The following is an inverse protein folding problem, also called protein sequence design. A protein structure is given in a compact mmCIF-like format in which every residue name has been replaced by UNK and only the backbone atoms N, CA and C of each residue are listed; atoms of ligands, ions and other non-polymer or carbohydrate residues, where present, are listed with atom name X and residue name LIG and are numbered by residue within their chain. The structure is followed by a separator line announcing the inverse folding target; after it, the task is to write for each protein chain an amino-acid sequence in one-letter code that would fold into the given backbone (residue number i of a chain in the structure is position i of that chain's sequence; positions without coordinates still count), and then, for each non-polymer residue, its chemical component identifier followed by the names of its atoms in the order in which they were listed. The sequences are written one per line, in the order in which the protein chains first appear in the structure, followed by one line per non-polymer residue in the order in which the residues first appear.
data_IF_427440209207
#
_entry.id   IF_427440209207
#
_cell.length_a   1.000
_cell.length_b   1.000
_cell.length_c   1.000
_cell.angle_alpha   90.00
_cell.angle_beta   90.00
_cell.angle_gamma   90.00
#
_symmetry.space_group_name_H-M   'P 1'
#
loop_
_entity.id
_entity.type
_entity.pdbx_description
1 polymer ?
#
# COMPACT_ATOMS: atom_id res chain seq x y z
N UNK A 1 7.98 -20.41 7.84
CA UNK A 1 7.46 -19.17 7.32
C UNK A 1 6.53 -19.79 6.57
N UNK A 2 5.45 -19.17 6.13
CA UNK A 2 4.74 -19.70 5.56
C UNK A 2 5.59 -19.27 3.87
N UNK A 3 5.45 -20.27 2.67
CA UNK A 3 5.55 -20.18 1.69
C UNK A 3 4.49 -19.64 0.76
N UNK A 4 4.91 -18.58 -0.90
CA UNK A 4 3.80 -18.21 -1.88
C UNK A 4 3.96 -18.81 -3.14
N UNK A 5 3.30 -19.32 -3.75
CA UNK A 5 3.72 -19.37 -5.43
C UNK A 5 3.64 -18.43 -5.77
N UNK A 6 4.46 -17.73 -6.57
CA UNK A 6 5.17 -16.50 -7.37
C UNK A 6 3.86 -15.97 -8.57
N UNK A 7 3.51 -17.19 -8.62
CA UNK A 7 2.30 -17.05 -9.60
C UNK A 7 0.61 -16.55 -9.35
N UNK A 8 0.17 -16.99 -8.41
CA UNK A 8 -1.03 -17.69 -7.80
C UNK A 8 -1.11 -16.69 -6.43
N UNK A 9 -0.12 -16.76 -5.92
CA UNK A 9 0.17 -15.79 -4.52
C UNK A 9 -0.69 -16.80 -3.73
N UNK A 10 -0.86 -18.07 -3.73
CA UNK A 10 -1.57 -19.08 -2.96
C UNK A 10 -0.62 -19.41 -2.05
N UNK A 11 -0.37 -19.51 -0.72
CA UNK A 11 -0.25 -20.05 0.35
C UNK A 11 0.38 -21.50 0.51
N UNK A 12 1.59 -21.85 0.61
CA UNK A 12 1.82 -23.56 1.07
C UNK A 12 0.70 -24.02 2.03
N UNK A 13 -0.07 -25.12 1.38
CA UNK A 13 -0.77 -25.62 2.23
C UNK A 13 -0.22 -26.75 2.87
N UNK A 14 0.64 -27.23 3.93
CA UNK A 14 1.06 -27.99 4.87
C UNK A 14 0.17 -29.32 4.76
N UNK A 15 -1.37 -29.17 5.44
CA UNK A 15 -2.46 -30.13 4.83
C UNK A 15 -2.10 -31.26 3.85
N UNK A 16 -1.90 -31.18 2.67
CA UNK A 16 -2.82 -31.59 1.36
C UNK A 16 -1.35 -32.03 1.15
N UNK A 17 -0.06 -31.87 1.74
CA UNK A 17 1.03 -32.44 1.44
C UNK A 17 1.56 -32.09 -0.33
N UNK A 18 0.84 -31.06 -0.73
CA UNK A 18 1.31 -29.91 -1.86
C UNK A 18 2.43 -29.54 -1.52
N UNK A 19 4.07 -29.91 -1.06
CA UNK A 19 4.85 -28.73 -0.91
C UNK A 19 5.37 -28.02 -2.35
N UNK A 20 5.51 -26.55 -2.04
CA UNK A 20 5.39 -25.89 -3.11
C UNK A 20 6.77 -25.86 -4.27
N UNK A 21 6.57 -26.36 -5.42
CA UNK A 21 8.14 -26.63 -6.52
C UNK A 21 8.57 -25.10 -6.36
N UNK A 22 9.77 -25.61 -6.11
CA UNK A 22 11.41 -24.89 -6.38
C UNK A 22 11.77 -24.77 -7.67
N UNK A 23 12.07 -23.48 -8.00
CA UNK A 23 12.51 -22.80 -9.26
C UNK A 23 14.12 -23.52 -9.06
N UNK A 24 14.81 -24.33 -9.56
CA UNK A 24 16.13 -24.73 -9.54
C UNK A 24 16.87 -23.88 -10.04
N UNK A 25 16.88 -22.94 -10.78
CA UNK A 25 18.01 -22.52 -11.44
C UNK A 25 18.26 -21.10 -10.22
N UNK A 26 17.08 -20.34 -9.48
CA UNK A 26 16.89 -19.93 -8.21
C UNK A 26 17.35 -20.67 -7.29
N UNK A 27 17.28 -21.61 -6.98
CA UNK A 27 17.94 -22.54 -5.88
C UNK A 27 19.49 -22.06 -5.84
N UNK A 28 19.66 -22.22 -6.88
CA UNK A 28 21.38 -22.41 -7.01
C UNK A 28 21.94 -21.25 -6.98
N UNK A 29 21.04 -20.11 -7.19
CA UNK A 29 21.72 -18.89 -6.72
C UNK A 29 21.29 -18.12 -5.45
N UNK A 30 20.81 -19.23 -4.32
CA UNK A 30 19.90 -18.70 -2.88
C UNK A 30 18.56 -18.36 -2.61
N UNK A 31 17.98 -18.14 -3.65
CA UNK A 31 16.41 -17.53 -4.18
C UNK A 31 15.48 -18.73 -4.26
N UNK A 32 14.05 -18.45 -3.03
CA UNK A 32 13.51 -19.19 -3.01
C UNK A 32 12.00 -18.74 -3.82
N UNK A 33 12.46 -19.47 -5.22
CA UNK A 33 11.12 -19.05 -5.97
C UNK A 33 10.31 -20.45 -6.00
N UNK A 34 9.27 -19.96 -5.52
CA UNK A 34 8.14 -21.43 -5.37
C UNK A 34 7.03 -21.42 -6.06
N UNK A 35 6.30 -22.56 -6.61
CA UNK A 35 5.18 -22.27 -7.35
C UNK A 35 4.00 -23.94 -6.92
N UNK A 36 3.14 -23.42 -7.43
CA UNK A 36 2.01 -24.52 -6.79
C UNK A 36 2.33 -26.02 -7.70
N UNK A 37 2.46 -25.71 -9.03
CA UNK A 37 2.74 -26.90 -9.83
C UNK A 37 3.49 -26.18 -11.54
N UNK A 38 3.79 -26.60 -12.59
CA UNK A 38 4.46 -25.99 -13.80
C UNK A 38 3.77 -25.32 -14.63
N UNK A 39 2.16 -25.09 -14.54
CA UNK A 39 1.49 -24.39 -15.04
C UNK A 39 1.98 -22.69 -14.23
N UNK A 40 1.69 -22.85 -13.14
CA UNK A 40 1.74 -21.62 -12.32
C UNK A 40 3.43 -20.86 -12.83
N UNK A 41 4.20 -22.26 -12.92
CA UNK A 41 5.67 -22.13 -13.03
C UNK A 41 5.83 -20.83 -14.68
N UNK A 42 5.13 -21.61 -15.70
CA UNK A 42 5.11 -21.41 -16.88
C UNK A 42 4.17 -20.04 -17.33
N UNK A 43 3.12 -19.54 -16.45
CA UNK A 43 2.52 -17.88 -16.31
C UNK A 43 3.35 -17.20 -16.06
N UNK A 44 4.10 -17.60 -15.18
CA UNK A 44 4.95 -16.72 -14.18
C UNK A 44 6.63 -15.73 -14.95
N UNK A 45 6.74 -17.14 -15.76
CA UNK A 45 8.12 -17.45 -16.66
C UNK A 45 8.31 -16.13 -17.61
N UNK A 46 7.09 -15.39 -18.00
CA UNK A 46 7.52 -13.93 -19.06
C UNK A 46 8.29 -13.00 -17.90
N UNK A 47 7.70 -13.33 -16.76
CA UNK A 47 8.37 -12.03 -16.21
C UNK A 47 9.81 -13.16 -15.22
N UNK A 48 9.61 -13.95 -14.89
CA UNK A 48 10.96 -14.47 -14.20
C UNK A 48 11.78 -14.58 -14.96
N UNK A 49 11.79 -15.24 -16.06
CA UNK A 49 13.02 -15.39 -17.06
C UNK A 49 14.16 -14.68 -16.92
N UNK A 50 13.79 -13.00 -17.07
CA UNK A 50 14.63 -11.88 -16.72
C UNK A 50 15.97 -12.22 -15.67
N UNK A 51 14.97 -12.62 -14.47
CA UNK A 51 15.91 -13.29 -13.54
C UNK A 51 16.13 -14.30 -13.02
N UNK A 52 15.75 -15.19 -13.41
CA UNK A 52 15.93 -16.71 -13.35
C UNK A 52 16.94 -17.03 -12.96
N UNK A 53 17.91 -17.49 -12.26
CA UNK A 53 19.26 -17.93 -12.63
C UNK A 53 20.67 -16.67 -11.95
N UNK A 54 19.98 -15.75 -12.25
CA UNK A 54 21.23 -14.31 -12.18
C UNK A 54 21.53 -14.64 -10.55
N UNK A 55 22.72 -14.49 -9.84
CA UNK A 55 23.04 -13.71 -9.16
C UNK A 55 22.79 -12.20 -8.92
N UNK A 56 22.07 -11.70 -7.87
CA UNK A 56 21.86 -10.73 -7.89
C UNK A 56 23.14 -10.06 -6.95
N UNK A 57 23.91 -9.34 -7.46
CA UNK A 57 24.92 -8.24 -6.94
C UNK A 57 24.33 -7.88 -5.39
N UNK A 58 24.75 -8.07 -4.41
CA UNK A 58 24.09 -7.41 -3.02
C UNK A 58 24.48 -6.18 -2.92
N UNK A 59 23.36 -5.42 -3.51
CA UNK A 59 23.33 -3.79 -3.50
C UNK A 59 22.34 -3.43 -4.99
N UNK A 60 22.72 -4.43 -5.91
CA UNK A 60 21.57 -4.40 -7.37
C UNK A 60 20.90 -5.26 -7.62
N UNK A 61 20.66 -6.33 -6.46
CA UNK A 61 19.12 -6.72 -6.56
C UNK A 61 17.82 -6.11 -7.37
N UNK A 62 17.39 -6.64 -8.23
CA UNK A 62 16.58 -5.98 -9.42
C UNK A 62 15.30 -6.84 -8.60
N UNK A 63 14.69 -5.51 -7.84
CA UNK A 63 13.50 -5.79 -7.26
C UNK A 63 12.54 -7.09 -7.73
N UNK A 64 12.95 -7.63 -8.15
CA UNK A 64 12.20 -8.67 -9.08
C UNK A 64 10.60 -9.25 -8.27
N UNK A 65 10.47 -8.94 -6.83
CA UNK A 65 9.28 -8.76 -6.21
C UNK A 65 8.97 -7.53 -5.38
N UNK A 66 9.60 -6.52 -6.13
CA UNK A 66 9.24 -4.95 -5.73
C UNK A 66 9.03 -3.67 -7.02
N UNK A 67 9.26 -3.89 -8.43
CA UNK A 67 8.56 -3.25 -8.86
C UNK A 67 8.21 -3.74 -9.72
N UNK A 68 5.99 -3.81 -9.51
CA UNK A 68 5.18 -4.07 -10.38
C UNK A 68 5.47 -2.95 -10.85
N UNK A 69 5.43 -3.12 -12.23
CA UNK A 69 5.63 -2.62 -13.41
C UNK A 69 4.47 -1.34 -12.81
N UNK A 70 4.46 -0.13 -12.77
CA UNK A 70 3.39 1.42 -12.75
C UNK A 70 2.67 1.05 -14.19
N UNK A 71 2.13 -0.11 -14.57
CA UNK A 71 1.27 -0.38 -16.05
C UNK A 71 0.08 0.80 -15.89
N UNK A 72 -0.33 1.03 -14.60
CA UNK A 72 -1.75 1.93 -14.81
C UNK A 72 -0.98 3.46 -14.09
N UNK A 73 -0.78 4.48 -14.49
CA UNK A 73 -0.59 5.85 -14.53
C UNK A 73 -1.57 6.47 -13.25
N UNK A 74 -2.79 5.71 -12.90
CA UNK A 74 -3.70 6.01 -12.03
C UNK A 74 -3.30 5.66 -10.35
N UNK A 75 -2.71 5.18 -10.06
CA UNK A 75 -2.16 4.73 -8.56
C UNK A 75 -0.95 5.39 -8.19
N UNK A 76 -0.72 6.17 -7.38
CA UNK A 76 -0.37 6.52 -6.60
C UNK A 76 0.90 5.61 -5.45
N UNK A 77 2.00 5.19 -6.22
CA UNK A 77 2.61 4.09 -5.23
C UNK A 77 4.05 4.09 -5.54
N UNK A 78 5.18 4.65 -4.52
CA UNK A 78 5.83 5.33 -4.26
C UNK A 78 6.91 3.97 -4.69
N UNK A 79 8.25 3.81 -5.44
CA UNK A 79 9.16 2.94 -4.81
C UNK A 79 9.83 2.47 -3.66
N UNK A 80 10.09 1.21 -3.66
CA UNK A 80 10.76 0.79 -2.22
C UNK A 80 11.88 1.27 -2.16
N UNK A 81 12.06 2.02 -0.39
CA UNK A 81 13.69 2.09 -0.15
C UNK A 81 14.54 0.88 -0.12
N UNK A 82 15.78 0.95 -0.36
CA UNK A 82 16.64 -0.19 -0.27
C UNK A 82 16.41 -0.75 0.33
N UNK A 83 16.23 -2.27 0.02
CA UNK A 83 16.14 -3.41 1.56
C UNK A 83 14.63 -3.81 1.60
N UNK A 84 13.75 -2.57 1.48
CA UNK A 84 12.62 -3.01 1.84
C UNK A 84 12.12 -3.86 0.93
N UNK A 85 11.68 -4.83 1.88
CA UNK A 85 10.24 -5.74 0.81
C UNK A 85 8.91 -5.62 1.51
N UNK A 86 8.24 -5.53 0.19
CA UNK A 86 6.30 -5.67 0.31
C UNK A 86 5.91 -6.97 0.89
N UNK A 87 5.07 -7.33 0.96
CA UNK A 87 4.53 -8.52 1.44
C UNK A 87 3.76 -9.18 0.68
N UNK A 88 3.67 -10.47 0.14
CA UNK A 88 2.49 -10.82 -0.63
C UNK A 88 1.42 -10.48 -0.23
N UNK A 89 0.99 -10.37 0.58
CA UNK A 89 -0.42 -9.47 0.51
C UNK A 89 -0.28 -8.19 0.64
N UNK A 90 0.40 -7.08 0.91
CA UNK A 90 0.21 -5.99 0.51
C UNK A 90 0.69 -5.75 -1.28
N UNK A 91 0.98 -6.57 -1.99
CA UNK A 91 1.42 -6.75 -3.22
C UNK A 91 0.44 -7.01 -3.53
N UNK A 92 -0.77 -7.79 -3.44
CA UNK A 92 -2.04 -8.08 -3.94
C UNK A 92 -3.03 -6.69 -3.69
N UNK A 93 -2.48 -6.39 -2.33
CA UNK A 93 -3.58 -4.75 -2.16
C UNK A 93 -2.96 -3.58 -3.03
N UNK A 94 -1.99 -3.85 -3.51
CA UNK A 94 -1.40 -3.16 -4.73
C UNK A 94 -1.97 -2.91 -6.28
N UNK A 95 -2.11 -4.72 -6.30
CA UNK A 95 -2.61 -5.03 -7.67
C UNK A 95 -4.22 -4.58 -7.75
N UNK A 96 -4.68 -4.73 -6.83
CA UNK A 96 -6.27 -4.40 -6.46
C UNK A 96 -6.67 -2.56 -7.02
N UNK A 97 -5.80 -2.09 -5.96
CA UNK A 97 -5.65 -0.36 -6.67
C UNK A 97 -5.51 -0.31 -7.71
N UNK A 98 -4.70 -1.16 -8.52
CA UNK A 98 -3.87 -0.64 -9.94
C UNK A 98 -5.56 -0.73 -10.75
N UNK A 99 -5.62 -1.94 -10.66
CA UNK A 99 -7.05 -2.38 -11.11
C UNK A 99 -8.51 -1.64 -10.98
N UNK A 100 -8.89 -0.83 -9.74
CA UNK A 100 -9.29 -0.29 -9.39
C UNK A 100 -9.24 1.09 -8.78
N UNK A 101 -9.03 2.29 -10.27
CA UNK A 101 -7.94 3.68 -9.71
C UNK A 101 -8.81 4.44 -8.84
N UNK A 102 -10.32 4.04 -9.09
CA UNK A 102 -11.21 4.90 -7.95
C UNK A 102 -10.94 4.98 -6.63
N UNK A 103 -10.25 3.72 -6.05
CA UNK A 103 -10.39 3.46 -4.33
C UNK A 103 -9.27 3.41 -4.23
N UNK A 104 -9.39 3.91 -2.98
CA UNK A 104 -8.03 4.31 -2.19
C UNK A 104 -7.67 2.93 -1.34
N UNK A 105 -8.39 2.14 -0.96
CA UNK A 105 -8.67 1.16 -0.68
C UNK A 105 -9.39 -0.42 -0.40
N UNK A 106 -8.57 -1.23 -0.41
CA UNK A 106 -9.49 -2.19 -0.54
C UNK A 106 -9.13 -3.35 0.73
N UNK A 107 -10.63 -3.21 1.61
CA UNK A 107 -10.48 -3.97 2.76
C UNK A 107 -11.27 -5.63 2.35
N UNK A 108 -10.49 -6.41 2.81
CA UNK A 108 -10.61 -7.99 2.79
C UNK A 108 -11.73 -8.20 3.90
N UNK A 109 -13.14 -8.34 3.62
CA UNK A 109 -14.37 -8.67 4.57
C UNK A 109 -14.66 -10.21 4.17
N UNK A 110 -13.98 -11.21 4.30
CA UNK A 110 -14.01 -12.90 4.06
C UNK A 110 -14.64 -12.96 5.63
N UNK A 111 -15.96 -13.00 5.85
CA UNK A 111 -15.78 -14.21 7.12
C UNK A 111 -15.23 -15.67 6.94
N UNK A 112 -14.89 -15.69 8.51
CA UNK A 112 -14.50 -17.22 8.22
C UNK A 112 -15.30 -18.84 7.41
N UNK A 113 -14.57 -19.57 6.79
CA UNK A 113 -15.09 -20.17 6.03
C UNK A 113 -15.60 -20.12 4.55
N UNK A 114 -15.79 -18.71 4.22
CA UNK A 114 -15.79 -18.23 2.72
C UNK A 114 -15.04 -18.79 1.95
N UNK A 115 -15.06 -19.63 0.87
CA UNK A 115 -14.14 -19.92 0.36
C UNK A 115 -13.47 -18.62 -0.89
N UNK A 116 -14.72 -17.92 -1.48
CA UNK A 116 -14.62 -17.03 -2.02
C UNK A 116 -14.30 -15.36 -1.32
N UNK A 117 -13.25 -14.94 -1.44
CA UNK A 117 -13.07 -13.33 -0.73
C UNK A 117 -14.33 -12.22 -0.88
N UNK A 118 -14.44 -11.11 0.00
CA UNK A 118 -15.27 -10.24 -0.29
C UNK A 118 -14.70 -9.10 -0.31
N UNK A 119 -14.62 -7.97 -1.26
CA UNK A 119 -13.83 -7.02 -1.07
C UNK A 119 -14.88 -6.13 -0.50
N UNK A 120 -14.60 -4.88 -0.11
CA UNK A 120 -15.47 -3.84 -0.32
C UNK A 120 -14.31 -2.16 -0.33
N UNK A 121 -14.81 -1.79 -1.42
CA UNK A 121 -13.95 -0.44 -1.73
C UNK A 121 -13.87 0.62 -1.13
N UNK A 122 -13.09 1.53 -0.90
CA UNK A 122 -13.11 2.31 0.02
C UNK A 122 -12.68 3.58 -0.50
N UNK A 123 -13.60 4.75 -0.90
CA UNK A 123 -13.01 6.05 -1.55
C UNK A 123 -13.06 6.93 -0.35
N UNK A 124 -12.34 7.55 -0.57
CA UNK A 124 -12.44 9.30 -0.26
C UNK A 124 -12.98 10.33 -1.04
N UNK A 125 -13.96 11.16 -0.58
CA UNK A 125 -15.19 11.98 -1.90
C UNK A 125 -14.45 13.27 -2.01
N UNK A 126 -13.40 13.76 -0.87
CA UNK A 126 -12.43 15.09 -1.07
C UNK A 126 -10.96 14.65 -1.84
N UNK A 127 -10.76 15.71 -2.43
CA UNK A 127 -9.38 15.38 -3.09
C UNK A 127 -8.24 16.01 -2.06
N UNK A 128 -8.85 16.04 -0.63
CA UNK A 128 -7.66 16.70 0.00
C UNK A 128 -7.64 15.42 1.48
N UNK A 129 -8.46 14.74 1.59
CA UNK A 129 -8.55 13.66 2.33
C UNK A 129 -8.17 12.33 1.23
N UNK A 130 -8.34 11.98 0.05
CA UNK A 130 -7.56 11.15 -0.81
C UNK A 130 -6.24 11.30 -0.89
N UNK A 131 -5.53 12.45 -1.59
CA UNK A 131 -4.09 13.12 -1.78
C UNK A 131 -3.67 12.87 -0.39
N UNK A 132 -4.07 13.10 0.56
CA UNK A 132 -3.45 12.74 2.10
C UNK A 132 -3.10 11.99 2.82
N UNK A 133 -4.40 10.65 2.25
CA UNK A 133 -4.20 9.14 2.54
C UNK A 133 -3.40 8.81 1.39
N UNK A 134 -3.40 8.82 0.20
CA UNK A 134 -2.95 8.25 -0.35
C UNK A 134 -1.33 8.33 -0.68
N UNK A 135 -0.57 9.56 -0.31
CA UNK A 135 0.88 9.94 0.69
C UNK A 135 1.03 8.93 1.68
N UNK A 136 0.38 8.83 2.60
CA UNK A 136 0.83 8.35 3.98
C UNK A 136 0.35 6.78 3.72
N UNK A 137 -0.56 6.13 2.62
CA UNK A 137 -0.46 5.29 2.57
C UNK A 137 0.78 4.74 1.50
N UNK A 138 1.64 5.35 0.64
CA UNK A 138 2.92 5.52 -0.01
C UNK A 138 3.78 5.00 1.00
N UNK A 139 3.52 6.21 2.09
CA UNK A 139 5.16 5.86 2.61
C UNK A 139 4.87 4.75 3.90
N UNK A 140 3.73 4.20 4.49
CA UNK A 140 3.98 3.23 5.04
C UNK A 140 4.08 1.61 3.68
N UNK A 141 3.88 2.10 2.67
CA UNK A 141 3.96 0.85 1.36
C UNK A 141 5.77 0.75 0.98
N UNK A 142 6.49 1.89 1.20
CA UNK A 142 7.97 2.17 0.45
C UNK A 142 9.21 1.91 1.57
N UNK A 143 8.67 2.01 2.47
CA UNK A 143 9.94 2.23 3.97
C UNK A 143 9.31 1.17 5.36
N UNK A 144 9.88 0.98 6.03
CA UNK A 144 9.97 1.11 7.26
C UNK A 144 10.53 1.91 8.22
N UNK A 145 10.48 1.63 9.98
CA UNK A 145 10.75 2.99 10.81
C UNK A 145 9.66 3.81 11.26
N UNK A 146 10.26 4.73 11.92
CA UNK A 146 9.32 6.05 12.70
C UNK A 146 8.44 6.75 11.62
N UNK A 147 8.71 7.17 10.51
CA UNK A 147 8.12 7.53 9.55
C UNK A 147 6.53 6.61 9.07
N UNK A 148 7.19 5.58 8.51
CA UNK A 148 6.46 4.43 7.88
C UNK A 148 5.40 4.34 9.41
N UNK A 149 5.73 3.59 10.39
CA UNK A 149 4.38 3.44 11.54
C UNK A 149 4.09 4.74 11.88
N UNK A 150 4.04 5.77 11.62
CA UNK A 150 3.25 6.84 12.00
C UNK A 150 2.15 7.46 10.76
N UNK A 151 2.67 7.13 9.49
CA UNK A 151 1.97 6.83 8.47
C UNK A 151 1.36 5.68 8.35
N UNK A 152 1.45 4.76 8.74
CA UNK A 152 0.65 3.52 9.43
C UNK A 152 -0.42 3.36 10.18
N UNK A 153 -0.03 4.18 11.15
CA UNK A 153 -1.46 4.84 12.26
C UNK A 153 -1.91 5.73 11.48
N UNK A 154 -1.88 6.46 10.77
CA UNK A 154 -2.93 7.55 10.28
C UNK A 154 -3.77 6.30 9.29
N UNK A 155 -3.33 5.72 8.99
CA UNK A 155 -4.13 4.51 7.85
C UNK A 155 -4.70 4.24 8.70
N UNK A 156 -4.48 3.24 9.92
CA UNK A 156 -5.29 2.49 10.42
C UNK A 156 -6.36 3.13 10.87
N UNK A 157 -5.92 4.22 11.76
CA UNK A 157 -7.51 5.00 12.49
C UNK A 157 -8.18 5.71 11.45
N UNK A 158 -7.71 5.85 10.02
CA UNK A 158 -8.77 6.59 8.70
C UNK A 158 -9.64 5.34 8.69
N UNK A 159 -9.15 4.03 8.35
CA UNK A 159 -9.45 2.67 8.14
C UNK A 159 -10.41 2.37 9.05
N UNK A 160 -10.18 2.28 10.95
CA UNK A 160 -11.35 2.60 11.77
C UNK A 160 -12.46 2.87 11.82
N UNK A 161 -12.54 4.28 11.22
CA UNK A 161 -13.66 5.44 11.37
C UNK A 161 -14.26 4.56 10.58
N UNK A 162 -14.28 4.30 9.32
CA UNK A 162 -15.07 3.90 8.20
C UNK A 162 -15.31 2.39 8.86
N UNK A 163 -14.64 1.71 9.34
CA UNK A 163 -14.84 0.33 9.57
C UNK A 163 -15.66 0.01 11.10
N UNK A 164 -15.77 0.88 11.51
CA UNK A 164 -16.97 0.82 12.31
C UNK A 164 -18.78 0.69 12.01
N UNK A 165 -18.74 1.16 10.80
CA UNK A 165 -19.90 0.89 10.32
C UNK A 165 -20.45 -0.44 9.36
N UNK A 166 -19.40 -1.00 9.18
CA UNK A 166 -18.91 -2.35 8.62
C UNK A 166 -18.37 -3.71 8.28
N UNK A 167 -17.32 -3.18 9.12
CA UNK A 167 -15.93 -4.36 9.23
C UNK A 167 -15.37 -4.40 11.07
N UNK A 168 -15.53 -5.66 11.36
CA UNK A 168 -14.38 -5.58 12.93
C UNK A 168 -13.30 -5.38 12.91
N UNK A 169 -13.02 -4.73 13.24
CA UNK A 169 -11.74 -4.17 13.92
C UNK A 169 -10.17 -5.00 14.03
N UNK A 170 -10.94 -6.43 14.34
CA UNK A 170 -10.03 -7.47 14.02
C UNK A 170 -9.26 -7.88 12.69
N UNK A 171 -10.38 -8.12 11.92
CA UNK A 171 -10.48 -7.84 10.20
C UNK A 171 -9.56 -6.98 10.03
N UNK A 172 -10.10 -6.07 10.21
CA UNK A 172 -8.68 -4.76 10.10
C UNK A 172 -7.77 -4.92 10.55
N UNK A 173 -7.18 -5.04 11.46
CA UNK A 173 -5.66 -5.24 12.34
C UNK A 173 -5.41 -6.20 11.44
N UNK A 174 -6.36 -8.01 11.35
CA UNK A 174 -5.27 -9.10 10.80
C UNK A 174 -5.13 -9.06 9.84
N UNK A 175 -5.66 -7.77 8.40
CA UNK A 175 -5.54 -7.41 7.21
C UNK A 175 -4.38 -6.59 7.34
N UNK A 176 -4.20 -5.95 7.55
CA UNK A 176 -2.54 -4.95 8.35
C UNK A 176 -1.60 -5.77 8.50
N UNK A 177 -1.62 -6.17 9.58
CA UNK A 177 -0.63 -7.68 9.67
C UNK A 177 -0.19 -8.22 8.64
N UNK A 178 -0.95 -8.91 7.81
CA UNK A 178 -0.06 -9.74 6.39
C UNK A 178 0.17 -8.65 5.58
N UNK A 179 -0.34 -7.35 5.26
CA UNK A 179 0.16 -6.72 4.48
C UNK A 179 1.60 -6.16 5.06
N UNK A 180 1.76 -5.50 6.08
CA UNK A 180 2.76 -4.45 7.04
C UNK A 180 3.63 -5.31 7.62
N UNK A 181 3.44 -6.09 8.51
CA UNK A 181 4.18 -7.37 8.83
C UNK A 181 4.46 -6.97 10.66
N UNK A 182 5.88 -6.62 10.88
CA UNK A 182 6.14 -6.20 11.80
C UNK A 182 6.06 -4.75 12.13
N UNK A 183 5.98 -3.98 10.84
CA UNK A 183 6.27 -2.50 11.16
C UNK A 183 4.45 -2.41 11.77
N UNK A 184 3.18 -2.89 11.74
CA UNK A 184 2.44 -2.71 12.29
C UNK A 184 2.10 -3.62 13.47
N UNK A 185 2.86 -4.75 14.16
CA UNK A 185 2.60 -5.07 15.12
C UNK A 185 3.15 -4.21 16.04
N UNK A 186 4.40 -3.40 15.55
CA UNK A 186 4.86 -2.04 16.37
C UNK A 186 4.28 -0.93 16.44
N UNK A 187 3.27 -0.66 15.40
CA UNK A 187 2.44 0.59 15.76
C UNK A 187 1.31 0.00 16.46
N UNK A 188 0.73 -1.57 17.06
CA UNK A 188 -0.06 -1.74 18.12
C UNK A 188 0.90 -1.80 19.43
N UNK A 189 1.77 -2.57 19.74
CA UNK A 189 2.91 -2.69 21.02
C UNK A 189 3.20 -0.81 21.10
N UNK A 190 3.16 0.01 20.29
CA UNK A 190 3.34 1.14 20.89
C UNK A 190 1.88 2.25 21.55
N UNK A 191 0.87 1.83 20.56
CA UNK A 191 -0.94 2.05 20.73
C UNK A 191 -1.10 1.38 22.25
N UNK A 192 -0.41 0.48 22.55
CA UNK A 192 -1.12 -0.29 23.81
C UNK A 192 -0.45 0.10 25.03
N UNK A 193 1.38 1.24 24.61
CA UNK A 193 2.32 1.36 25.66
C UNK A 193 1.30 3.00 25.70
N UNK A 194 0.64 3.48 24.69
CA UNK A 194 0.10 4.93 25.17
C UNK A 194 0.89 5.73 24.67
N UNK A 195 1.72 5.13 23.95
CA UNK A 195 3.19 5.95 23.11
C UNK A 195 2.94 5.97 21.43
N UNK A 196 1.38 6.39 20.58
CA UNK A 196 1.67 6.59 19.41
C UNK A 196 2.41 6.94 18.44
N UNK A 197 3.19 6.24 17.66
CA UNK A 197 3.90 7.07 16.73
C UNK A 197 3.33 7.96 16.08
N UNK A 198 4.43 9.54 16.28
CA UNK A 198 3.75 10.90 15.98
C UNK A 198 4.75 10.74 14.31
N UNK A 199 3.97 11.33 13.02
CA UNK A 199 4.48 11.64 12.08
C UNK A 199 5.45 13.05 12.47
N UNK A 200 6.58 12.82 12.21
CA UNK A 200 7.21 13.96 11.94
C UNK A 200 7.93 14.60 11.25
N UNK A 201 7.84 16.08 11.15
CA UNK A 201 7.82 17.00 10.04
C UNK A 201 6.65 17.31 9.03
N UNK A 202 6.49 17.67 7.94
CA UNK A 202 5.12 17.79 7.09
C UNK A 202 4.73 16.87 6.12
N UNK A 203 3.91 16.76 5.38
CA UNK A 203 3.92 16.17 4.06
C UNK A 203 4.06 17.00 2.92
N UNK A 204 5.10 17.01 2.32
CA UNK A 204 5.69 17.81 1.40
C UNK A 204 4.60 18.82 0.55
N UNK A 205 4.55 19.54 -0.37
CA UNK A 205 3.89 19.87 -1.77
C UNK A 205 4.40 18.85 -2.67
N UNK A 206 5.40 18.31 -2.96
CA UNK A 206 5.70 18.14 -3.86
C UNK A 206 5.02 16.52 -4.12
N UNK A 207 4.85 15.68 -2.85
CA UNK A 207 4.43 14.20 -2.44
C UNK A 207 2.52 14.75 -2.99
N UNK A 208 2.10 15.95 -1.95
CA UNK A 208 0.62 15.85 -2.38
C UNK A 208 0.09 16.38 -4.02
N UNK A 209 1.30 16.89 -4.70
CA UNK A 209 1.01 17.72 -5.88
C UNK A 209 1.12 16.15 -6.32
N UNK A 210 1.86 15.31 -6.36
CA UNK A 210 2.08 14.03 -7.11
C UNK A 210 0.78 13.35 -7.11
N UNK A 211 0.30 12.99 -5.77
CA UNK A 211 -1.11 12.25 -5.57
C UNK A 211 -2.01 12.77 -5.97
N UNK A 212 -2.04 14.63 -6.32
CA UNK A 212 -3.34 15.22 -7.04
C UNK A 212 -3.28 14.84 -8.41
N UNK A 213 -2.15 14.48 -9.16
CA UNK A 213 -2.08 14.23 -10.54
C UNK A 213 -2.39 12.56 -10.73
N UNK A 214 -2.20 11.93 -9.80
CA UNK A 214 -3.05 10.55 -10.00
C UNK A 214 -4.32 10.91 -9.90
N UNK A 215 -4.76 11.18 -8.38
CA UNK A 215 -5.95 11.42 -8.62
C UNK A 215 -6.70 12.18 -10.32
N UNK A 216 -6.43 12.93 -10.65
CA UNK A 216 -7.05 13.72 -11.81
C UNK A 216 -6.65 12.85 -12.85
N UNK A 217 -5.63 12.34 -13.10
CA UNK A 217 -5.56 11.10 -13.75
C UNK A 217 -6.24 9.72 -14.02
N UNK A 218 -6.50 9.60 -12.43
CA UNK A 218 -7.68 8.57 -12.40
C UNK A 218 -9.02 9.01 -12.53
N UNK A 219 -9.39 10.13 -13.45
CA UNK A 219 -10.50 10.85 -13.33
C UNK A 219 -11.59 11.25 -12.60
N UNK A 220 -10.66 11.30 -11.08
CA UNK A 220 -11.56 11.51 -9.89
C UNK A 220 -11.22 13.54 -9.71
N UNK A 221 -12.35 13.45 -8.69
CA UNK A 221 -12.65 14.86 -8.64
C UNK A 221 -12.64 16.23 -9.74
N UNK A 222 -12.81 15.72 -10.45
CA UNK A 222 -12.78 16.21 -11.88
C UNK A 222 -13.16 18.03 -12.00
N UNK A 223 -14.02 18.84 -11.32
CA UNK A 223 -14.46 20.07 -11.27
C UNK A 223 -13.49 20.58 -10.16
N UNK A 224 -13.08 20.29 -9.05
CA UNK A 224 -12.20 20.61 -8.57
C UNK A 224 -10.43 20.63 -8.81
N UNK A 225 -10.20 19.47 -9.82
CA UNK A 225 -8.95 19.21 -10.17
C UNK A 225 -8.64 19.49 -12.05
N UNK A 226 -9.64 20.06 -12.66
CA UNK A 226 -9.96 20.62 -14.12
C UNK A 226 -8.31 21.39 -14.09
N UNK A 227 -8.11 22.60 -13.58
CA UNK A 227 -7.07 23.57 -13.66
C UNK A 227 -6.24 23.19 -12.82
N UNK A 228 -6.34 22.18 -11.88
CA UNK A 228 -5.02 21.35 -11.20
C UNK A 228 -3.56 21.34 -12.40
N UNK A 229 -2.44 22.11 -12.47
CA UNK A 229 -0.96 21.70 -12.71
C UNK A 229 -0.10 21.51 -12.02
N UNK A 230 0.52 20.29 -11.44
CA UNK A 230 1.35 20.07 -10.77
C UNK A 230 2.82 20.73 -11.06
N UNK A 231 3.73 21.73 -10.27
CA UNK A 231 5.13 22.26 -10.37
C UNK A 231 4.89 23.65 -10.96
N UNK A 232 3.21 24.10 -11.06
CA UNK A 232 3.31 25.35 -11.30
C UNK A 232 3.67 26.68 -10.20
N UNK A 233 4.25 26.17 -9.32
CA UNK A 233 4.57 27.33 -8.05
C UNK A 233 3.51 28.22 -7.43
N UNK A 234 2.19 27.77 -7.59
CA UNK A 234 1.46 28.21 -7.16
C UNK A 234 1.43 29.24 -5.23
N UNK A 235 0.49 29.55 -4.77
CA UNK A 235 0.82 29.70 -3.93
C UNK A 235 0.14 28.30 -3.06
N UNK A 236 0.61 27.86 -1.41
CA UNK A 236 0.39 26.64 -0.79
C UNK A 236 -0.26 27.45 0.91
N UNK A 237 -0.66 26.30 1.60
CA UNK A 237 -1.19 26.33 2.97
C UNK A 237 -1.11 25.71 3.71
N UNK A 238 -0.36 25.44 4.94
CA UNK A 238 -0.08 25.02 5.80
C UNK A 238 -1.97 24.26 6.53
N UNK A 239 -2.19 23.24 6.29
CA UNK A 239 -3.36 22.46 6.61
C UNK A 239 -2.98 21.30 7.80
N UNK A 240 -4.25 21.27 8.85
CA UNK A 240 -3.67 20.34 9.91
C UNK A 240 -5.37 19.67 9.66
N UNK A 241 -4.71 17.95 9.74
CA UNK A 241 -5.64 17.19 9.28
C UNK A 241 -5.01 16.11 10.78
N UNK A 242 -6.67 16.30 11.14
CA UNK A 242 -6.64 15.10 12.32
C UNK A 242 -7.38 13.98 12.10
N UNK A 243 -6.90 12.39 12.64
CA UNK A 243 -7.86 11.32 12.24
C UNK A 243 -7.97 10.41 13.57
N UNK A 244 -8.74 9.29 13.86
CA UNK A 244 -8.97 8.66 14.99
C UNK A 244 -10.32 9.40 15.53
N UNK A 245 -10.81 8.04 16.59
CA UNK A 245 -11.89 8.39 17.14
C UNK A 245 -11.64 9.63 18.52
N UNK A 246 -10.41 9.98 18.46
CA UNK A 246 -9.83 11.15 19.51
C UNK A 246 -9.24 11.84 18.81
N UNK A 247 -9.15 11.92 17.32
CA UNK A 247 -8.37 12.69 17.06
C UNK A 247 -6.78 12.92 17.20
N UNK A 248 -6.39 11.67 17.87
CA UNK A 248 -4.92 11.23 18.41
C UNK A 248 -4.02 11.41 17.11
N UNK A 249 -4.20 10.98 16.01
CA UNK A 249 -3.01 11.34 15.02
C UNK A 249 -3.47 13.05 14.08
N UNK A 250 -2.25 13.58 14.38
CA UNK A 250 -2.33 14.63 13.29
C UNK A 250 -0.99 14.83 12.37
N UNK A 251 -1.20 15.50 11.25
CA UNK A 251 -0.57 15.44 10.07
C UNK A 251 -0.83 16.87 9.75
N UNK A 252 0.78 17.07 9.66
CA UNK A 252 0.80 18.71 8.79
C UNK A 252 0.97 18.71 7.17
N UNK A 253 0.59 19.23 6.58
CA UNK A 253 0.23 18.93 5.09
C UNK A 253 0.74 20.38 4.52
N UNK A 254 1.54 20.59 3.63
CA UNK A 254 1.87 22.04 2.68
C UNK A 254 1.14 21.63 1.87
N UNK A 255 -0.07 22.51 1.21
CA UNK A 255 -1.58 21.85 0.36
C UNK A 255 -1.80 23.39 0.06
N UNK A 256 -1.42 22.76 -1.68
CA UNK A 256 -2.07 23.84 -3.02
C UNK A 256 -3.20 24.43 -2.62
N UNK A 257 -2.93 26.18 -2.45
CA UNK A 257 -4.53 26.62 -2.56
C UNK A 257 -5.67 26.95 -3.32
N UNK A 258 -5.12 26.87 -4.55
CA UNK A 258 -6.15 26.77 -6.14
C UNK A 258 -6.92 25.34 -5.65
N UNK A 259 -6.62 24.23 -4.76
CA UNK A 259 -6.88 23.09 -5.00
C UNK A 259 -7.93 23.43 -3.83
N UNK A 260 -7.75 24.03 -2.78
CA UNK A 260 -7.87 23.92 -1.23
C UNK A 260 -9.33 25.18 -1.29
N UNK A 261 -9.02 26.18 -2.05
CA UNK A 261 -9.77 27.56 -1.76
C UNK A 261 -11.52 27.01 -3.22
N UNK A 262 -11.05 26.13 -3.51
CA UNK A 262 -12.54 25.27 -4.71
C UNK A 262 -13.56 24.02 -3.22
N UNK A 263 -12.64 23.34 -2.47
CA UNK A 263 -13.25 22.91 -1.84
C UNK A 263 -14.43 23.88 -0.65
N UNK A 264 -14.13 25.22 -0.35
CA UNK A 264 -14.83 26.34 0.39
C UNK A 264 -15.92 26.60 -0.19
N UNK A 265 -15.78 26.54 -1.50
CA UNK A 265 -17.65 26.93 -2.36
C UNK A 265 -18.46 25.97 -1.99
#
# INVERSE_FOLDING_TARGET
MKHFCAACMKAEDKTQNAKLSVCAACLLVDRDVRYCNRECQRDAWKNHKRSCGKRLEPGTAPNTFGDVPNRFSGTYIPPTAPGYRRSAALLQQISFLNDNPAADYILEMSPPGRKKPIHAFMDLHTPDSASIFMVMRGYAMSSTGPRAEAALLYVYRLLQKRSVATVNEKLLQNQLRREYGATFDSVLAALGRGEPPVFEGEVSREDIEKALSSLKAAGRFKPQLEHFVSGAGGKSMKMFRQVGLHKDVRVVVDYPLDVYCWLAR
#
